data_IF_043570159504
#
_entry.id   IF_043570159504
#
_cell.length_a   1.000
_cell.length_b   1.000
_cell.length_c   1.000
_cell.angle_alpha   90.00
_cell.angle_beta   90.00
_cell.angle_gamma   90.00
#
_symmetry.space_group_name_H-M   'P 1'
#
loop_
_entity.id
_entity.type
_entity.pdbx_description
1 polymer ?
#
# COMPACT_ATOMS: atom_id res chain seq x y z
N UNK A 1 5.28 -10.36 -21.48
CA UNK A 1 4.89 -10.78 -19.95
C UNK A 1 6.25 -10.62 -19.30
N UNK A 2 7.56 -10.85 -19.55
CA UNK A 2 8.80 -11.46 -18.99
C UNK A 2 8.75 -9.74 -18.18
N UNK A 3 9.01 -9.07 -19.04
CA UNK A 3 9.32 -7.78 -19.27
C UNK A 3 8.34 -7.00 -17.79
N UNK A 4 7.03 -7.16 -17.78
CA UNK A 4 6.08 -6.80 -16.79
C UNK A 4 6.59 -7.39 -15.35
N UNK A 5 6.92 -8.33 -15.39
CA UNK A 5 7.18 -9.53 -14.04
C UNK A 5 8.54 -8.68 -13.56
N UNK A 6 9.89 -8.81 -14.43
CA UNK A 6 10.49 -7.88 -13.42
C UNK A 6 10.60 -6.49 -13.58
N UNK A 7 9.83 -5.44 -14.21
CA UNK A 7 9.76 -4.41 -13.28
C UNK A 7 8.60 -4.30 -12.26
N UNK A 8 8.00 -5.04 -12.04
CA UNK A 8 7.16 -5.24 -11.02
C UNK A 8 7.73 -5.95 -9.71
N UNK A 9 8.95 -6.90 -9.94
CA UNK A 9 9.57 -7.18 -8.85
C UNK A 9 10.61 -6.11 -8.49
N UNK A 10 11.42 -5.40 -9.89
CA UNK A 10 11.91 -4.25 -9.22
C UNK A 10 11.44 -3.34 -8.37
N UNK A 11 9.81 -2.76 -8.93
CA UNK A 11 9.11 -1.73 -7.73
C UNK A 11 8.69 -2.49 -6.33
N UNK A 12 8.55 -3.80 -6.41
CA UNK A 12 8.51 -4.09 -5.12
C UNK A 12 9.70 -4.50 -4.19
N UNK A 13 10.98 -4.59 -4.96
CA UNK A 13 12.08 -4.34 -4.35
C UNK A 13 12.22 -2.65 -3.76
N UNK A 14 11.85 -1.99 -4.91
CA UNK A 14 12.28 -0.49 -4.15
C UNK A 14 10.94 -0.07 -3.07
N UNK A 15 9.71 -0.42 -3.16
CA UNK A 15 8.99 -0.33 -1.92
C UNK A 15 9.26 -0.93 -0.75
N UNK A 16 10.31 -2.35 -0.67
CA UNK A 16 10.77 -2.59 0.53
C UNK A 16 11.64 -1.54 1.10
N UNK A 17 12.69 -1.44 0.05
CA UNK A 17 13.91 -0.20 0.65
C UNK A 17 13.23 0.86 1.08
N UNK A 18 12.33 1.08 0.56
CA UNK A 18 11.82 3.20 1.05
C UNK A 18 10.58 2.71 1.70
N UNK A 19 10.27 1.41 2.25
CA UNK A 19 9.82 1.52 3.71
C UNK A 19 10.33 1.53 4.75
N UNK A 20 11.71 0.66 4.79
CA UNK A 20 12.58 -0.10 5.47
C UNK A 20 13.17 1.98 6.36
N UNK A 21 14.02 2.30 4.90
CA UNK A 21 14.09 3.82 5.35
C UNK A 21 12.88 4.65 5.98
N UNK A 22 11.90 5.01 5.47
CA UNK A 22 10.67 5.90 5.41
C UNK A 22 10.75 5.60 7.52
N UNK A 23 10.36 4.32 7.98
CA UNK A 23 10.32 3.74 8.88
C UNK A 23 11.45 4.56 10.11
N UNK A 24 12.45 4.31 9.39
CA UNK A 24 14.01 5.29 10.54
C UNK A 24 13.42 6.30 10.37
N UNK A 25 13.07 6.86 9.21
CA UNK A 25 12.96 8.67 9.44
C UNK A 25 11.82 9.44 10.15
N UNK A 26 10.74 8.48 9.89
CA UNK A 26 9.59 9.16 10.39
C UNK A 26 9.27 8.74 11.86
N UNK A 27 10.25 8.06 12.46
CA UNK A 27 10.47 8.05 13.56
C UNK A 27 11.34 9.08 14.28
N UNK A 28 11.93 9.76 13.75
CA UNK A 28 12.97 10.89 14.15
C UNK A 28 12.57 12.31 13.82
N UNK A 29 11.45 12.25 12.91
CA UNK A 29 10.94 13.50 12.79
C UNK A 29 9.62 13.57 13.07
N UNK A 30 8.83 14.82 12.05
CA UNK A 30 7.60 14.79 12.07
C UNK A 30 7.15 14.28 10.46
N UNK A 31 6.19 12.92 10.97
CA UNK A 31 5.69 11.90 9.85
C UNK A 31 5.40 13.09 8.45
N UNK A 32 4.88 14.42 8.65
CA UNK A 32 4.10 14.75 7.93
C UNK A 32 5.05 15.91 6.81
N UNK A 33 6.13 16.38 7.38
CA UNK A 33 7.14 16.66 6.99
C UNK A 33 8.23 16.04 6.06
N UNK A 34 8.58 14.97 6.79
CA UNK A 34 9.39 13.66 5.92
C UNK A 34 8.29 13.46 4.64
N UNK A 35 7.38 12.79 4.99
CA UNK A 35 6.46 13.26 3.70
C UNK A 35 6.33 13.95 2.63
N UNK A 36 6.09 15.38 2.96
CA UNK A 36 6.50 16.25 2.21
C UNK A 36 7.21 16.62 1.56
N UNK A 37 8.91 16.13 2.48
CA UNK A 37 10.09 16.15 1.43
C UNK A 37 9.89 14.95 0.72
N UNK A 38 9.56 13.77 0.64
CA UNK A 38 9.44 12.77 -0.11
C UNK A 38 8.79 12.96 -1.39
N UNK A 39 7.63 13.51 -0.79
CA UNK A 39 6.61 14.23 -2.23
C UNK A 39 6.96 15.25 -3.28
N UNK A 40 7.69 16.55 -2.57
CA UNK A 40 8.56 17.38 -3.11
C UNK A 40 9.67 16.58 -3.87
N UNK A 41 10.39 15.85 -3.75
CA UNK A 41 11.42 15.10 -4.28
C UNK A 41 11.13 14.11 -5.23
N UNK A 42 9.59 13.37 -5.43
CA UNK A 42 9.18 12.94 -6.17
C UNK A 42 8.83 14.09 -7.63
N UNK A 43 7.79 15.09 -7.37
CA UNK A 43 8.02 15.90 -8.03
C UNK A 43 9.30 16.03 -8.70
N UNK A 44 10.15 16.89 -8.47
CA UNK A 44 11.28 16.77 -9.09
C UNK A 44 11.55 16.17 -9.68
N UNK A 45 12.15 15.02 -8.85
CA UNK A 45 12.89 13.67 -10.03
C UNK A 45 12.00 13.24 -11.26
N UNK A 46 10.04 13.26 -11.30
CA UNK A 46 9.53 13.29 -12.08
C UNK A 46 9.64 14.02 -13.36
N UNK A 47 9.72 15.19 -12.55
CA UNK A 47 9.79 16.37 -13.53
C UNK A 47 11.03 16.40 -14.85
N UNK A 48 12.14 16.04 -14.08
CA UNK A 48 13.51 16.13 -14.60
C UNK A 48 13.70 14.95 -15.46
N UNK A 49 12.59 13.55 -14.93
CA UNK A 49 12.91 12.13 -16.14
C UNK A 49 12.16 12.49 -17.14
N UNK A 50 10.49 13.09 -17.08
CA UNK A 50 9.96 13.27 -17.95
C UNK A 50 10.64 13.71 -19.11
N UNK A 51 11.26 14.12 -19.49
CA UNK A 51 11.83 15.14 -20.99
C UNK A 51 12.57 13.50 -21.32
N UNK A 52 13.39 12.91 -20.40
CA UNK A 52 13.98 11.55 -21.00
C UNK A 52 13.04 10.25 -21.63
N UNK A 53 11.89 10.32 -20.97
CA UNK A 53 10.88 9.08 -20.91
C UNK A 53 10.54 9.58 -22.41
N UNK A 54 9.91 10.53 -22.31
CA UNK A 54 8.99 11.48 -23.83
C UNK A 54 10.05 10.51 -25.10
N UNK A 55 11.65 10.82 -24.93
CA UNK A 55 12.40 10.91 -26.20
C UNK A 55 13.16 9.35 -26.47
N UNK A 56 12.63 8.38 -24.94
CA UNK A 56 12.90 7.08 -25.42
C UNK A 56 12.30 6.50 -25.43
N UNK A 57 10.86 6.64 -25.20
CA UNK A 57 9.54 5.88 -25.39
C UNK A 57 8.56 6.23 -26.63
N UNK A 58 8.83 5.85 -28.03
CA UNK A 58 7.69 6.43 -29.05
C UNK A 58 5.99 6.23 -28.98
N UNK A 59 5.16 7.44 -28.46
CA UNK A 59 3.90 6.92 -27.79
C UNK A 59 3.76 7.68 -26.95
N UNK A 60 4.90 8.08 -25.82
CA UNK A 60 4.62 8.99 -24.79
C UNK A 60 4.22 10.14 -25.07
N UNK A 61 3.33 10.65 -24.78
CA UNK A 61 2.75 12.01 -24.93
C UNK A 61 2.06 12.26 -23.58
N UNK A 62 3.23 13.28 -22.86
CA UNK A 62 3.21 14.09 -22.02
C UNK A 62 2.08 15.29 -21.99
N UNK A 63 1.02 15.07 -21.28
CA UNK A 63 0.18 16.73 -21.30
C UNK A 63 0.58 17.59 -21.00
N UNK A 64 1.61 18.72 -21.03
CA UNK A 64 2.24 19.70 -20.64
C UNK A 64 0.82 20.91 -20.46
N UNK A 65 -0.24 20.04 -20.30
CA UNK A 65 -1.19 21.26 -20.15
C UNK A 65 -1.59 21.36 -18.44
N UNK A 66 -2.07 22.20 -18.01
CA UNK A 66 -2.43 22.23 -16.46
C UNK A 66 -4.11 21.81 -16.60
N UNK A 67 -4.51 20.88 -15.54
CA UNK A 67 -5.77 20.61 -16.02
C UNK A 67 -6.73 21.43 -15.18
N UNK A 68 -7.50 21.58 -16.17
CA UNK A 68 -8.90 22.62 -16.25
C UNK A 68 -10.14 22.11 -15.72
N UNK A 69 -10.92 23.18 -15.38
CA UNK A 69 -12.73 22.10 -14.95
C UNK A 69 -12.52 20.82 -14.02
N UNK A 70 -13.38 20.20 -14.32
CA UNK A 70 -13.66 18.84 -13.46
C UNK A 70 -12.74 18.04 -13.57
N UNK A 71 -11.48 18.21 -14.17
CA UNK A 71 -10.40 17.30 -13.90
C UNK A 71 -9.65 17.74 -12.82
N UNK A 72 -8.97 19.31 -13.00
CA UNK A 72 -8.88 19.51 -11.58
C UNK A 72 -9.06 19.40 -10.22
N UNK A 73 -10.87 19.33 -9.84
CA UNK A 73 -11.42 19.14 -9.04
C UNK A 73 -11.02 17.68 -8.13
N UNK A 74 -11.45 16.59 -9.83
CA UNK A 74 -11.45 15.30 -9.64
C UNK A 74 -9.48 15.13 -9.21
N UNK A 75 -8.68 15.43 -9.57
CA UNK A 75 -7.11 15.57 -8.86
C UNK A 75 -6.98 16.12 -7.33
N UNK A 76 -7.96 16.88 -7.21
CA UNK A 76 -7.76 17.69 -5.99
C UNK A 76 -8.49 16.63 -4.81
N UNK A 77 -9.60 16.48 -5.06
CA UNK A 77 -10.36 15.52 -4.21
C UNK A 77 -9.19 13.90 -4.32
N UNK A 78 -8.45 13.35 -5.28
CA UNK A 78 -7.82 12.19 -5.30
C UNK A 78 -6.76 12.12 -4.25
N UNK A 79 -6.19 14.13 -4.47
CA UNK A 79 -5.29 14.02 -3.70
C UNK A 79 -5.54 14.54 -2.26
N UNK A 80 -6.07 14.69 -1.84
CA UNK A 80 -6.72 15.16 -0.34
C UNK A 80 -7.34 14.49 -0.04
N UNK A 81 -8.24 13.80 -0.50
CA UNK A 81 -9.75 13.08 0.29
C UNK A 81 -9.52 11.72 -0.46
N UNK A 82 -8.34 11.15 -1.50
CA UNK A 82 -8.41 9.28 -1.53
C UNK A 82 -7.00 9.41 -0.90
N UNK A 83 -6.03 10.59 -0.92
CA UNK A 83 -4.37 10.13 -0.84
C UNK A 83 -4.43 10.92 0.71
N UNK A 84 -3.87 11.87 0.79
CA UNK A 84 -3.50 12.69 2.15
C UNK A 84 -4.44 12.18 3.32
N UNK A 85 -5.39 12.45 3.43
CA UNK A 85 -6.46 12.14 4.37
C UNK A 85 -6.42 10.60 5.04
N UNK A 86 -6.23 9.79 4.24
CA UNK A 86 -6.27 8.78 4.48
C UNK A 86 -5.11 8.04 5.15
N UNK A 87 -3.81 8.90 4.95
CA UNK A 87 -2.90 8.33 4.93
C UNK A 87 -2.38 9.47 6.38
N UNK A 88 -2.58 10.49 6.78
CA UNK A 88 -3.10 11.29 8.09
C UNK A 88 -3.44 10.52 9.04
N UNK A 89 -4.87 9.50 8.76
CA UNK A 89 -5.47 8.97 9.84
C UNK A 89 -4.63 7.91 9.95
N UNK A 90 -4.20 6.87 9.35
CA UNK A 90 -3.48 5.91 8.86
C UNK A 90 -2.18 6.12 10.04
N UNK A 91 -1.72 7.16 9.97
CA UNK A 91 -0.04 7.99 11.34
C UNK A 91 -1.29 7.89 12.95
N UNK A 92 -2.26 8.58 12.54
CA UNK A 92 -3.02 8.93 13.96
C UNK A 92 -3.47 7.50 14.29
N UNK A 93 -3.85 6.68 13.66
CA UNK A 93 -4.26 5.18 13.82
C UNK A 93 -3.30 4.08 14.28
N UNK A 94 -2.01 4.79 14.12
CA UNK A 94 -0.73 3.68 14.35
C UNK A 94 -0.59 4.02 15.36
N UNK A 95 -0.81 5.04 15.90
CA UNK A 95 -0.66 5.77 17.29
C UNK A 95 -1.46 5.01 18.01
N UNK A 96 -2.52 4.33 18.31
CA UNK A 96 -3.44 3.73 19.09
C UNK A 96 -3.52 2.84 18.88
N UNK A 97 -3.22 1.62 17.69
CA UNK A 97 -3.12 0.46 17.05
C UNK A 97 -2.25 -0.32 17.41
N UNK A 98 -1.85 -1.43 17.64
CA UNK A 98 -1.26 -2.79 18.05
C UNK A 98 -0.38 -2.73 16.54
N UNK A 99 1.19 -3.14 16.35
CA UNK A 99 1.65 -3.17 15.23
C UNK A 99 1.28 -4.26 14.52
N UNK A 100 0.35 -5.45 14.96
CA UNK A 100 -0.48 -6.43 14.68
C UNK A 100 -2.10 -5.97 14.35
N UNK A 101 -2.61 -5.06 15.15
CA UNK A 101 -4.00 -5.03 14.76
C UNK A 101 -3.97 -3.82 13.09
N UNK A 102 -2.71 -3.18 13.04
CA UNK A 102 -2.39 -2.43 11.64
C UNK A 102 -1.92 -3.28 10.69
N UNK A 103 -1.42 -4.36 10.73
CA UNK A 103 -0.85 -5.72 9.68
C UNK A 103 -2.14 -6.09 9.47
N UNK A 104 -3.10 -6.47 10.26
CA UNK A 104 -4.11 -7.21 9.99
C UNK A 104 -5.29 -6.34 9.29
N UNK A 105 -5.47 -5.13 9.41
CA UNK A 105 -6.02 -4.47 8.94
C UNK A 105 -5.54 -3.90 7.51
N UNK A 106 -4.28 -3.80 6.82
CA UNK A 106 -3.51 -3.94 5.91
C UNK A 106 -3.76 -4.70 5.09
N UNK A 107 -3.19 -6.11 5.79
CA UNK A 107 -3.77 -7.64 5.15
C UNK A 107 -4.65 -7.96 4.59
N UNK A 108 -6.01 -7.18 4.91
CA UNK A 108 -7.44 -6.88 4.82
C UNK A 108 -7.71 -6.17 3.39
N UNK A 109 -6.65 -4.96 2.98
CA UNK A 109 -7.20 -4.61 1.91
C UNK A 109 -7.49 -5.18 0.80
N UNK A 110 -7.12 -6.27 0.13
CA UNK A 110 -7.60 -7.15 -1.31
C UNK A 110 -8.48 -7.40 -1.01
N UNK A 111 -9.18 -8.08 0.28
CA UNK A 111 -10.60 -8.56 0.23
C UNK A 111 -11.39 -7.39 0.71
N UNK A 112 -11.37 -5.91 1.45
CA UNK A 112 -12.26 -5.45 1.16
C UNK A 112 -12.20 -4.70 -0.66
N UNK A 113 -11.56 -4.14 -1.20
CA UNK A 113 -11.13 -4.02 -2.30
C UNK A 113 -12.34 -4.62 -3.50
N UNK A 114 -11.75 -6.08 -3.29
CA UNK A 114 -12.67 -7.21 -3.91
C UNK A 114 -14.22 -6.84 -3.81
N UNK A 115 -14.79 -6.64 -2.55
CA UNK A 115 -16.08 -6.10 -1.74
C UNK A 115 -16.50 -5.39 -2.24
N UNK A 116 -15.72 -4.10 -2.27
CA UNK A 116 -16.36 -2.82 -2.76
C UNK A 116 -16.30 -2.94 -4.30
N UNK A 117 -15.40 -3.33 -5.22
CA UNK A 117 -15.93 -3.35 -6.57
C UNK A 117 -17.05 -4.24 -7.10
N UNK A 118 -17.33 -5.50 -6.39
CA UNK A 118 -18.43 -6.39 -6.74
C UNK A 118 -19.49 -5.31 -6.23
N UNK A 119 -19.54 -4.58 -5.27
CA UNK A 119 -20.93 -3.63 -4.55
C UNK A 119 -21.02 -2.62 -5.41
N UNK A 120 -19.70 -2.08 -5.93
CA UNK A 120 -20.17 -0.67 -6.87
C UNK A 120 -19.97 -0.93 -8.16
N UNK A 121 -18.85 -2.27 -8.44
CA UNK A 121 -18.75 -1.92 -9.87
C UNK A 121 -19.70 -2.74 -11.01
N UNK A 122 -20.49 -4.09 -9.98
CA UNK A 122 -21.33 -4.94 -10.14
C UNK A 122 -20.76 -5.96 -11.79
N UNK A 123 -19.43 -6.02 -11.11
CA UNK A 123 -18.27 -7.14 -12.45
C UNK A 123 -18.40 -8.41 -11.63
N UNK A 124 -19.03 -9.41 -10.59
CA UNK A 124 -19.19 -10.44 -10.28
C UNK A 124 -20.05 -11.28 -11.50
N UNK A 125 -20.45 -11.01 -12.78
CA UNK A 125 -20.90 -12.17 -13.29
C UNK A 125 -20.19 -12.22 -14.62
N UNK A 126 -18.98 -11.63 -14.58
CA UNK A 126 -17.93 -11.83 -16.04
C UNK A 126 -16.84 -12.82 -15.12
N UNK A 127 -16.44 -13.11 -14.14
CA UNK A 127 -15.26 -14.05 -13.47
C UNK A 127 -15.28 -15.49 -13.60
N UNK A 128 -14.15 -15.76 -14.17
CA UNK A 128 -13.62 -16.67 -14.52
C UNK A 128 -13.55 -17.64 -13.19
N UNK A 129 -13.66 -19.07 -13.01
CA UNK A 129 -13.23 -19.96 -12.13
C UNK A 129 -12.09 -19.80 -11.96
N UNK A 130 -10.64 -19.35 -12.21
CA UNK A 130 -9.37 -19.23 -12.18
C UNK A 130 -9.30 -17.84 -11.42
N UNK A 131 -9.94 -16.38 -11.60
CA UNK A 131 -9.95 -15.94 -10.45
C UNK A 131 -10.97 -16.26 -9.13
N UNK A 132 -11.53 -16.94 -8.87
CA UNK A 132 -12.30 -17.59 -7.39
C UNK A 132 -10.92 -18.38 -6.99
N UNK A 133 -10.50 -18.89 -7.68
CA UNK A 133 -9.42 -19.74 -6.89
C UNK A 133 -8.07 -19.11 -6.65
N UNK A 134 -7.88 -18.13 -7.42
CA UNK A 134 -6.79 -16.64 -7.11
C UNK A 134 -7.15 -15.86 -5.63
N UNK A 135 -8.41 -15.65 -5.71
CA UNK A 135 -9.23 -14.73 -4.13
C UNK A 135 -9.23 -15.83 -3.43
N UNK A 136 -9.11 -17.21 -3.44
CA UNK A 136 -9.17 -18.07 -2.34
C UNK A 136 -7.38 -18.40 -1.64
N UNK A 137 -7.00 -18.45 -2.89
CA UNK A 137 -5.33 -18.46 -2.52
C UNK A 137 -5.21 -17.19 -1.52
N UNK A 138 -5.82 -16.13 -1.82
CA UNK A 138 -5.05 -14.34 -1.46
C UNK A 138 -5.81 -14.59 -0.02
N UNK A 139 -6.99 -14.73 0.08
CA UNK A 139 -7.90 -15.16 1.36
C UNK A 139 -6.81 -16.39 2.62
N UNK A 140 -6.49 -16.69 1.97
CA UNK A 140 -5.69 -18.03 2.70
C UNK A 140 -4.64 -17.61 3.05
N UNK A 141 -3.76 -16.94 1.78
CA UNK A 141 -2.47 -16.34 2.76
C UNK A 141 -3.10 -15.18 3.43
N UNK A 142 -3.72 -13.71 3.57
CA UNK A 142 -3.95 -12.91 4.57
C UNK A 142 -4.66 -13.88 5.63
N UNK A 143 -5.15 -14.86 6.10
CA UNK A 143 -5.59 -15.20 7.09
C UNK A 143 -4.55 -16.34 8.16
N UNK A 144 -3.55 -17.22 7.15
CA UNK A 144 -2.78 -17.73 7.78
C UNK A 144 -2.13 -17.23 8.40
N UNK A 145 -1.18 -15.52 7.98
CA UNK A 145 -0.19 -15.35 8.18
C UNK A 145 -0.12 -14.69 9.74
N UNK A 146 -0.83 -13.88 9.85
CA UNK A 146 -1.68 -13.28 11.46
C UNK A 146 -1.58 -15.09 12.46
N UNK A 147 -2.51 -15.65 12.06
CA UNK A 147 -1.83 -17.03 12.89
C UNK A 147 -1.12 -17.67 13.11
N UNK A 148 -0.35 -17.74 12.17
CA UNK A 148 0.73 -18.39 12.37
C UNK A 148 2.07 -17.51 13.11
N UNK A 149 1.93 -16.28 12.79
CA UNK A 149 2.54 -15.53 13.66
C UNK A 149 1.77 -15.19 15.17
N UNK A 150 0.88 -15.16 15.51
CA UNK A 150 0.62 -15.73 16.87
C UNK A 150 0.69 -16.72 17.88
N UNK A 151 0.61 -18.02 16.95
CA UNK A 151 1.77 -18.95 17.47
C UNK A 151 3.12 -19.07 17.84
N UNK A 152 3.96 -18.12 17.07
CA UNK A 152 5.23 -18.31 16.81
C UNK A 152 5.63 -17.54 18.03
N UNK A 153 4.27 -16.13 18.51
CA UNK A 153 4.98 -15.32 19.97
C UNK A 153 4.94 -16.10 21.12
N UNK A 154 3.85 -16.95 20.59
CA UNK A 154 3.04 -17.80 22.12
C UNK A 154 4.04 -19.15 21.95
N UNK A 155 5.24 -19.54 21.78
CA UNK A 155 6.35 -20.65 22.18
C UNK A 155 6.19 -20.43 23.48
N UNK A 156 6.43 -21.97 23.71
CA UNK A 156 6.05 -22.83 25.49
C UNK A 156 6.73 -22.21 26.34
N UNK A 157 6.53 -21.15 27.01
CA UNK A 157 7.21 -21.39 28.17
C UNK A 157 6.38 -20.53 29.36
N UNK A 158 5.03 -20.41 29.45
CA UNK A 158 4.12 -20.58 30.17
C UNK A 158 3.52 -21.54 30.34
N UNK A 159 4.44 -21.97 31.91
CA UNK A 159 4.59 -23.12 32.36
C UNK A 159 4.24 -22.13 33.95
N UNK A 160 2.79 -21.93 34.64
CA UNK A 160 2.85 -21.59 35.66
C UNK A 160 3.18 -22.30 36.93
N UNK A 161 4.95 -21.42 37.22
CA UNK A 161 5.37 -21.57 38.39
C UNK A 161 4.39 -21.82 39.63
N UNK A 162 3.89 -22.97 39.84
CA UNK A 162 3.15 -23.42 40.92
C UNK A 162 4.15 -23.55 42.70
N UNK A 163 4.88 -22.62 42.73
CA UNK A 163 5.75 -22.58 44.26
C UNK A 163 4.55 -21.69 45.26
N UNK A 164 3.60 -22.41 45.36
CA UNK A 164 3.52 -22.50 47.07
C UNK A 164 4.11 -23.76 47.68
N UNK A 165 5.12 -23.29 48.45
CA UNK A 165 5.64 -23.96 49.67
C UNK A 165 6.86 -22.95 50.13
#
# INVERSE_FOLDING_TARGET
MRLGVAVGTLSALLVAIFGSLNKRYVLRGDPLAVTGLEMAAGVLVLSLLAPWLVQTWPGLTLPWQWPAGDDLWLLLLLALGCTLLPFALSLVALRQLSAFSAQLAINLEPVYAILLAMLLLGEQTELSLSFYLGVAVLLLGVFIHPLLTRRAIAGPGDEPTRTAD
#
